data_IF_783633564781
#
_entry.id   IF_783633564781
#
_cell.length_a   1.000
_cell.length_b   1.000
_cell.length_c   1.000
_cell.angle_alpha   90.00
_cell.angle_beta   90.00
_cell.angle_gamma   90.00
#
_symmetry.space_group_name_H-M   'P 1'
#
loop_
_entity.id
_entity.type
_entity.pdbx_description
1 polymer ?
#
# COMPACT_ATOMS: atom_id res chain seq x y z
N UNK A 1 15.12 -18.06 -20.80
CA UNK A 1 14.07 -18.41 -20.17
C UNK A 1 14.06 -19.37 -18.89
N UNK A 2 14.44 -19.87 -18.10
CA UNK A 2 14.70 -21.09 -17.07
C UNK A 2 12.94 -21.13 -17.06
N UNK A 3 12.25 -22.45 -16.98
CA UNK A 3 10.62 -22.63 -16.67
C UNK A 3 10.88 -22.72 -15.33
N UNK A 4 10.52 -22.04 -14.01
CA UNK A 4 9.98 -22.57 -13.02
C UNK A 4 9.02 -23.52 -12.64
N UNK A 5 9.73 -24.55 -11.90
CA UNK A 5 9.34 -25.56 -11.33
C UNK A 5 7.74 -25.60 -10.56
N UNK A 6 6.97 -26.36 -10.17
CA UNK A 6 5.59 -26.43 -10.07
C UNK A 6 5.47 -25.97 -8.95
N UNK A 7 6.26 -26.16 -7.84
CA UNK A 7 6.21 -25.66 -6.29
C UNK A 7 7.12 -24.04 -6.34
N UNK A 8 7.92 -23.62 -7.04
CA UNK A 8 7.87 -22.66 -6.88
C UNK A 8 7.39 -21.02 -7.75
N UNK A 9 6.19 -22.05 -8.75
CA UNK A 9 5.12 -21.56 -8.75
C UNK A 9 4.49 -21.07 -7.66
N UNK A 10 3.95 -22.57 -7.02
CA UNK A 10 2.94 -22.48 -5.71
C UNK A 10 3.24 -21.02 -4.92
N UNK A 11 4.52 -21.30 -4.43
CA UNK A 11 4.91 -20.41 -3.58
C UNK A 11 5.09 -19.23 -3.99
N UNK A 12 5.51 -18.73 -5.49
CA UNK A 12 5.38 -17.10 -5.97
C UNK A 12 3.60 -16.62 -5.95
N UNK A 13 2.75 -18.10 -6.00
CA UNK A 13 1.05 -17.03 -6.20
C UNK A 13 0.84 -17.13 -4.66
N UNK A 14 1.57 -18.36 -3.39
CA UNK A 14 0.99 -17.77 -1.96
C UNK A 14 1.35 -16.62 -1.81
N UNK A 15 2.71 -16.33 -2.04
CA UNK A 15 3.36 -14.89 -1.58
C UNK A 15 2.85 -13.74 -2.21
N UNK A 16 2.22 -13.77 -3.21
CA UNK A 16 1.38 -12.43 -4.14
C UNK A 16 0.43 -12.43 -3.25
N UNK A 17 -0.56 -13.80 -2.62
CA UNK A 17 -1.66 -13.62 -2.31
C UNK A 17 -1.88 -12.72 -0.87
N UNK A 18 -0.77 -13.23 -0.13
CA UNK A 18 -0.48 -12.65 1.50
C UNK A 18 0.12 -11.37 1.38
N UNK A 19 1.43 -10.80 0.56
CA UNK A 19 1.80 -9.96 0.27
C UNK A 19 1.02 -8.55 -0.03
N UNK A 20 0.31 -9.15 -1.44
CA UNK A 20 -0.03 -8.18 -2.28
C UNK A 20 0.81 -7.69 -3.70
N UNK A 21 2.40 -8.26 -3.17
CA UNK A 21 3.50 -7.65 -3.83
C UNK A 21 2.84 -8.37 -5.48
N UNK A 22 3.86 -7.36 -6.02
CA UNK A 22 3.97 -7.75 -8.15
C UNK A 22 4.72 -9.06 -8.09
N UNK A 23 4.82 -9.63 -8.95
CA UNK A 23 5.19 -11.41 -9.13
C UNK A 23 6.76 -10.82 -9.58
N UNK A 24 6.94 -9.90 -9.81
CA UNK A 24 8.26 -9.39 -10.20
C UNK A 24 9.04 -9.14 -8.64
N UNK A 25 8.16 -8.48 -7.75
CA UNK A 25 8.74 -8.51 -6.14
C UNK A 25 9.07 -10.08 -5.93
N UNK A 26 7.75 -10.70 -5.88
CA UNK A 26 7.57 -11.62 -4.59
C UNK A 26 8.85 -12.85 -5.32
N UNK A 27 9.14 -12.55 -6.95
CA UNK A 27 10.24 -13.60 -7.28
C UNK A 27 11.85 -13.25 -7.06
N UNK A 28 11.73 -11.90 -6.48
CA UNK A 28 13.21 -11.23 -6.11
C UNK A 28 12.66 -11.99 -4.58
N UNK A 29 12.18 -11.29 -3.93
CA UNK A 29 11.97 -11.79 -2.57
C UNK A 29 11.96 -13.23 -2.43
N UNK A 30 11.35 -14.42 -2.98
CA UNK A 30 11.36 -15.76 -2.81
C UNK A 30 13.25 -16.37 -3.44
N UNK A 31 13.34 -15.38 -4.30
CA UNK A 31 15.26 -15.64 -4.89
C UNK A 31 16.40 -15.49 -4.01
N UNK A 32 15.99 -14.37 -3.21
CA UNK A 32 16.61 -13.90 -1.55
C UNK A 32 16.49 -14.79 -0.75
N UNK A 33 15.45 -15.80 -0.64
CA UNK A 33 15.70 -16.91 0.55
C UNK A 33 15.65 -17.92 0.41
N UNK A 34 16.57 -18.08 -0.68
CA UNK A 34 16.95 -20.22 -1.33
C UNK A 34 15.24 -20.60 -1.47
N UNK A 35 14.15 -19.77 -1.76
CA UNK A 35 12.56 -20.46 -1.80
C UNK A 35 12.27 -20.58 -0.67
N UNK A 36 12.44 -20.26 0.23
CA UNK A 36 11.71 -20.24 1.96
C UNK A 36 11.08 -19.12 1.68
N UNK A 37 9.76 -19.06 2.17
CA UNK A 37 8.19 -18.23 2.07
C UNK A 37 8.68 -17.64 3.64
N UNK A 38 9.04 -17.79 4.81
CA UNK A 38 9.28 -17.42 6.07
C UNK A 38 10.64 -16.19 5.51
N UNK A 39 11.61 -16.98 4.95
CA UNK A 39 12.84 -16.20 4.87
C UNK A 39 12.16 -14.78 3.87
N UNK A 40 11.51 -15.55 2.17
CA UNK A 40 10.58 -14.23 2.18
C UNK A 40 10.04 -13.15 2.50
N UNK A 41 9.33 -13.74 3.53
CA UNK A 41 8.65 -12.33 4.08
C UNK A 41 9.58 -11.60 5.18
N UNK A 42 10.21 -11.78 5.98
CA UNK A 42 11.26 -11.17 6.76
C UNK A 42 11.86 -10.02 5.56
N UNK A 43 12.58 -10.94 4.81
CA UNK A 43 13.38 -10.01 3.32
C UNK A 43 12.35 -8.87 3.32
N UNK A 44 11.00 -9.35 2.70
CA UNK A 44 9.99 -8.34 1.71
C UNK A 44 9.71 -7.57 3.41
N UNK A 45 9.15 -7.66 4.13
CA UNK A 45 9.13 -6.58 5.05
C UNK A 45 10.10 -5.85 6.34
N UNK A 46 11.17 -6.12 5.68
CA UNK A 46 12.39 -5.28 6.19
C UNK A 46 12.80 -4.52 5.86
N UNK A 47 12.35 -4.37 4.22
CA UNK A 47 12.64 -2.97 3.47
C UNK A 47 11.67 -2.19 2.97
N UNK A 48 11.92 -0.75 3.05
CA UNK A 48 10.82 0.62 2.21
C UNK A 48 10.24 -0.19 1.76
N UNK A 49 8.75 -0.70 1.81
CA UNK A 49 7.83 -1.01 1.01
C UNK A 49 7.44 0.65 0.36
N UNK A 50 8.05 0.67 -1.00
CA UNK A 50 7.85 2.18 -1.96
C UNK A 50 6.45 1.66 -2.56
N UNK A 51 5.23 1.72 -1.78
CA UNK A 51 4.18 1.35 -2.86
C UNK A 51 3.95 2.17 -4.12
N UNK A 52 3.10 1.68 -5.00
CA UNK A 52 3.31 2.68 -6.32
C UNK A 52 2.02 3.17 -5.49
N UNK A 53 1.99 4.59 -5.46
CA UNK A 53 1.29 5.70 -5.30
C UNK A 53 0.73 6.10 -6.46
N UNK A 54 -0.66 5.57 -6.23
CA UNK A 54 -1.36 6.61 -7.51
C UNK A 54 -1.32 7.28 -7.65
N UNK A 55 -1.16 8.36 -8.13
CA UNK A 55 -0.92 9.87 -7.52
C UNK A 55 -2.22 10.35 -7.68
N UNK A 56 -2.98 10.06 -8.84
CA UNK A 56 -4.12 10.68 -9.26
C UNK A 56 -5.19 10.45 -8.37
N UNK A 57 -4.97 9.29 -8.14
CA UNK A 57 -6.08 8.93 -6.73
C UNK A 57 -5.96 9.58 -5.09
N UNK A 58 -4.55 9.66 -4.98
CA UNK A 58 -4.06 10.88 -4.05
C UNK A 58 -4.75 12.37 -4.54
N UNK A 59 -4.72 12.68 -5.55
CA UNK A 59 -5.48 14.27 -6.03
C UNK A 59 -6.66 13.79 -5.86
N UNK A 60 -7.88 13.16 -6.08
CA UNK A 60 -9.27 12.92 -6.15
C UNK A 60 -8.99 12.83 -4.57
N UNK A 61 -8.73 12.32 -3.93
CA UNK A 61 -8.57 12.51 -2.39
C UNK A 61 -8.87 13.80 -1.50
N UNK A 62 -7.62 14.22 -2.04
CA UNK A 62 -7.52 15.84 -1.83
C UNK A 62 -7.82 16.25 -1.94
N UNK A 63 -8.67 17.22 -3.28
CA UNK A 63 -9.63 17.42 -4.32
C UNK A 63 -10.90 17.55 -3.68
N UNK A 64 -11.05 16.23 -2.86
CA UNK A 64 -12.62 15.85 -2.64
C UNK A 64 -12.32 16.73 -1.00
N UNK A 65 -11.94 17.19 -0.24
CA UNK A 65 -11.69 17.64 0.88
C UNK A 65 -11.10 19.60 1.19
N UNK A 66 -10.33 19.59 -0.56
CA UNK A 66 -9.62 21.22 -0.68
C UNK A 66 -10.47 21.75 -0.48
N UNK A 67 -10.39 23.36 -0.17
CA UNK A 67 -11.34 24.47 -0.45
C UNK A 67 -10.93 25.00 -1.78
N UNK A 68 -12.09 24.88 -2.13
CA UNK A 68 -12.38 25.50 -3.79
C UNK A 68 -11.76 26.72 -3.86
N UNK A 69 -11.12 27.69 -3.59
CA UNK A 69 -10.69 28.73 -3.27
C UNK A 69 -9.35 28.81 -2.71
N UNK A 70 -8.70 27.73 -2.11
CA UNK A 70 -7.33 28.13 -1.54
C UNK A 70 -6.23 26.72 -1.75
N UNK A 71 -5.20 26.90 -2.25
CA UNK A 71 -4.50 25.40 -2.34
C UNK A 71 -4.22 24.38 -1.02
N UNK A 72 -5.58 24.05 -0.31
CA UNK A 72 -5.07 23.85 0.84
C UNK A 72 -6.48 22.85 1.91
N UNK A 73 -6.33 21.89 2.59
CA UNK A 73 -7.67 21.50 3.01
C UNK A 73 -8.02 22.15 4.59
N UNK A 74 -9.07 23.13 4.40
CA UNK A 74 -9.86 23.59 5.61
C UNK A 74 -10.58 23.46 6.59
N UNK A 75 -10.96 24.24 7.56
CA UNK A 75 -11.36 23.54 8.55
C UNK A 75 -12.77 22.61 8.34
N UNK A 76 -13.48 23.17 7.68
CA UNK A 76 -14.65 22.00 7.04
C UNK A 76 -14.32 20.73 6.49
N UNK A 77 -12.88 20.66 5.16
CA UNK A 77 -12.47 19.77 5.31
C UNK A 77 -11.91 18.82 5.60
N UNK A 78 -11.32 19.26 6.93
CA UNK A 78 -10.82 18.45 7.86
C UNK A 78 -11.92 17.90 8.83
N UNK A 79 -12.34 18.12 9.13
CA UNK A 79 -14.34 18.11 10.01
C UNK A 79 -14.87 16.80 8.89
N UNK A 80 -14.77 17.38 7.32
CA UNK A 80 -15.60 16.18 6.80
C UNK A 80 -14.58 14.75 6.55
N UNK A 81 -13.11 14.70 6.50
CA UNK A 81 -11.88 13.97 5.97
C UNK A 81 -12.22 13.09 7.87
N UNK A 82 -12.45 13.67 8.83
CA UNK A 82 -12.47 13.00 10.40
C UNK A 82 -13.67 12.19 10.23
N UNK A 83 -14.77 12.98 9.86
CA UNK A 83 -16.01 11.97 9.59
C UNK A 83 -16.09 10.89 8.71
N UNK A 84 -15.36 10.69 7.84
CA UNK A 84 -15.63 10.16 6.83
C UNK A 84 -14.48 9.01 7.34
N UNK A 85 -13.30 9.39 8.02
CA UNK A 85 -12.40 7.90 8.81
C UNK A 85 -13.46 7.46 10.13
N UNK A 86 -14.36 8.34 10.48
CA UNK A 86 -15.45 8.08 11.63
C UNK A 86 -14.51 7.68 13.29
N UNK A 87 -13.22 9.22 13.09
CA UNK A 87 -12.93 10.11 13.77
C UNK A 87 -13.90 10.86 14.34
N UNK A 88 -13.28 10.96 16.21
CA UNK A 88 -14.20 11.96 16.57
C UNK A 88 -12.89 12.99 16.47
N UNK A 89 -13.60 13.83 15.65
CA UNK A 89 -13.32 15.33 15.50
C UNK A 89 -12.89 16.20 16.87
N UNK A 90 -12.42 15.77 18.13
CA UNK A 90 -12.94 16.33 19.20
C UNK A 90 -12.24 18.19 19.57
N UNK A 91 -11.86 18.66 18.36
CA UNK A 91 -11.44 19.55 18.39
C UNK A 91 -11.33 21.01 17.66
N UNK A 92 -12.54 20.57 16.74
CA UNK A 92 -13.12 21.79 15.76
C UNK A 92 -14.64 22.28 15.95
N UNK A 93 -15.10 21.91 17.29
CA UNK A 93 -16.10 22.90 18.09
C UNK A 93 -15.77 23.72 19.25
N UNK A 94 -14.47 24.85 19.08
CA UNK A 94 -14.14 25.54 19.74
C UNK A 94 -14.51 26.96 18.62
#
# INVERSE_FOLDING_TARGET
MYKLGRGNRDKVQQFMTITGASEKVALQALKASDWHLEGAFDFFYSQPQVSVVNTRHLEDIFNRYKEPDADMIMVEGISQFCNDLQVRSIYFHL
#
